data_IF_086549280582
#
_entry.id   IF_086549280582
#
_cell.length_a   1.000
_cell.length_b   1.000
_cell.length_c   1.000
_cell.angle_alpha   90.00
_cell.angle_beta   90.00
_cell.angle_gamma   90.00
#
_symmetry.space_group_name_H-M   'P 1'
#
loop_
_entity.id
_entity.type
_entity.pdbx_description
1 polymer ?
#
# COMPACT_ATOMS: atom_id res chain seq x y z
N UNK A 1 42.16 -110.53 24.02
CA UNK A 1 41.50 -109.97 24.25
C UNK A 1 41.52 -108.33 24.29
N UNK A 2 40.65 -108.31 23.04
CA UNK A 2 38.84 -107.29 23.77
C UNK A 2 39.78 -106.70 24.20
N UNK A 3 38.80 -105.05 24.10
CA UNK A 3 37.61 -104.33 23.15
C UNK A 3 38.22 -102.40 22.66
N UNK A 4 37.99 -102.25 21.69
CA UNK A 4 36.71 -101.69 21.23
C UNK A 4 36.90 -99.85 21.42
N UNK A 5 36.77 -99.16 20.66
CA UNK A 5 35.64 -97.70 20.34
C UNK A 5 36.83 -96.71 21.39
N UNK A 6 36.49 -95.45 20.74
CA UNK A 6 35.55 -94.91 20.06
C UNK A 6 36.24 -93.45 19.12
N UNK A 7 35.40 -92.90 17.79
CA UNK A 7 35.88 -91.43 17.05
C UNK A 7 35.16 -90.82 18.02
N UNK A 8 35.37 -89.03 18.59
CA UNK A 8 34.80 -88.40 18.97
C UNK A 8 34.96 -87.04 18.37
N UNK A 9 34.10 -86.85 17.22
CA UNK A 9 34.36 -85.33 16.42
C UNK A 9 33.45 -84.66 17.21
N UNK A 10 34.17 -83.59 17.73
CA UNK A 10 33.92 -82.32 18.25
C UNK A 10 32.93 -81.58 17.10
N UNK A 11 31.85 -81.21 16.98
CA UNK A 11 31.14 -80.21 16.11
C UNK A 11 30.93 -79.13 16.99
N UNK A 12 31.54 -77.88 15.99
CA UNK A 12 31.46 -76.54 16.82
C UNK A 12 30.08 -76.21 16.48
N UNK A 13 29.13 -76.18 17.61
CA UNK A 13 27.92 -75.81 17.37
C UNK A 13 28.15 -74.13 17.41
N UNK A 14 27.73 -73.62 15.72
CA UNK A 14 27.48 -72.04 15.75
C UNK A 14 26.34 -72.30 16.17
N UNK A 15 25.71 -71.62 17.27
CA UNK A 15 24.74 -71.20 17.51
C UNK A 15 24.02 -69.49 16.81
N UNK A 16 23.79 -70.26 15.56
CA UNK A 16 23.21 -69.25 14.77
C UNK A 16 22.07 -68.42 15.67
N UNK A 17 22.48 -67.22 16.02
CA UNK A 17 21.47 -66.48 17.20
C UNK A 17 20.35 -65.54 15.84
N UNK A 18 19.77 -66.52 15.46
CA UNK A 18 18.30 -65.81 14.45
C UNK A 18 17.98 -64.50 14.89
N UNK A 19 17.97 -63.87 14.02
CA UNK A 19 17.71 -62.37 14.04
C UNK A 19 16.75 -62.38 13.78
N UNK A 20 15.82 -61.95 14.94
CA UNK A 20 14.22 -62.04 14.69
C UNK A 20 13.85 -60.99 14.15
N UNK A 21 13.67 -61.39 12.92
CA UNK A 21 13.07 -60.06 11.92
C UNK A 21 11.86 -59.53 12.14
N UNK A 22 11.87 -58.07 12.64
CA UNK A 22 11.21 -57.43 13.45
C UNK A 22 11.41 -56.27 12.48
N UNK A 23 11.49 -56.03 11.13
CA UNK A 23 11.60 -54.20 10.74
C UNK A 23 10.83 -54.45 9.08
N UNK A 24 9.48 -54.66 9.51
CA UNK A 24 8.22 -54.63 8.21
C UNK A 24 7.38 -53.45 8.93
N UNK A 25 6.95 -53.39 9.62
CA UNK A 25 6.26 -52.47 10.12
C UNK A 25 6.51 -50.94 10.65
N UNK A 26 7.89 -50.79 10.59
CA UNK A 26 8.94 -49.17 10.61
C UNK A 26 8.54 -48.42 9.17
N UNK A 27 8.59 -49.30 8.05
CA UNK A 27 8.96 -49.53 6.69
C UNK A 27 7.60 -48.94 5.91
N UNK A 28 6.30 -49.91 6.42
CA UNK A 28 4.99 -49.03 5.98
C UNK A 28 4.87 -47.83 6.82
N UNK A 29 4.93 -47.51 8.27
CA UNK A 29 4.78 -46.41 9.25
C UNK A 29 5.60 -45.24 8.07
N UNK A 30 6.42 -45.54 7.72
CA UNK A 30 7.40 -44.26 7.58
C UNK A 30 6.95 -44.20 6.03
N UNK A 31 6.72 -44.73 5.03
CA UNK A 31 5.61 -44.75 3.63
C UNK A 31 4.23 -43.82 3.78
N UNK A 32 3.64 -44.12 5.24
CA UNK A 32 2.77 -43.63 5.00
C UNK A 32 2.67 -42.11 5.90
N UNK A 33 3.57 -41.94 6.96
CA UNK A 33 4.11 -40.67 7.50
C UNK A 33 4.75 -39.79 6.13
N UNK A 34 5.15 -40.25 5.14
CA UNK A 34 5.91 -39.45 4.13
C UNK A 34 5.10 -38.68 3.03
N UNK A 35 4.12 -39.54 2.92
CA UNK A 35 2.95 -38.91 2.12
C UNK A 35 2.04 -37.91 3.23
N UNK A 36 1.61 -38.21 4.00
CA UNK A 36 1.19 -37.34 4.99
C UNK A 36 1.98 -35.75 4.63
N UNK A 37 3.01 -36.27 4.98
CA UNK A 37 4.08 -34.87 5.37
C UNK A 37 4.49 -33.83 3.45
N UNK A 38 4.00 -35.14 3.03
CA UNK A 38 3.74 -34.35 1.67
C UNK A 38 2.85 -33.75 1.01
N UNK A 39 1.88 -34.06 1.52
CA UNK A 39 -0.19 -33.48 1.71
C UNK A 39 0.18 -31.97 2.38
N UNK A 40 1.12 -32.11 3.76
CA UNK A 40 1.39 -30.83 4.46
C UNK A 40 1.91 -29.96 3.82
N UNK A 41 3.30 -29.94 3.27
CA UNK A 41 4.12 -29.07 2.49
C UNK A 41 3.19 -28.83 1.23
N UNK A 42 2.85 -29.65 0.36
CA UNK A 42 1.85 -28.82 -0.79
C UNK A 42 0.37 -27.84 -0.40
N UNK A 43 0.07 -28.08 0.88
CA UNK A 43 -0.71 -27.57 1.27
C UNK A 43 0.04 -26.08 1.64
N UNK A 44 0.94 -26.68 2.66
CA UNK A 44 1.74 -24.70 2.94
C UNK A 44 2.46 -23.82 1.78
N UNK A 45 2.63 -24.45 0.94
CA UNK A 45 3.06 -23.86 -0.31
C UNK A 45 1.49 -23.26 -1.26
N UNK A 46 0.71 -23.92 -1.38
CA UNK A 46 -0.40 -22.99 -1.99
C UNK A 46 -1.20 -21.83 -0.92
N UNK A 47 -1.25 -21.78 0.09
CA UNK A 47 -1.41 -21.12 1.36
C UNK A 47 -0.47 -20.04 1.13
N UNK A 48 0.61 -19.94 1.55
CA UNK A 48 1.73 -19.23 1.34
C UNK A 48 1.79 -18.29 -0.02
N UNK A 49 1.37 -18.98 -1.29
CA UNK A 49 1.11 -18.41 -2.28
C UNK A 49 -0.27 -17.48 -2.24
N UNK A 50 -1.60 -17.70 -1.85
CA UNK A 50 -2.41 -17.42 -1.69
C UNK A 50 -2.36 -15.90 -0.95
N UNK A 51 -1.61 -16.05 0.52
CA UNK A 51 -1.17 -14.80 1.19
C UNK A 51 -0.24 -14.25 0.70
N UNK A 52 0.45 -14.27 -0.11
CA UNK A 52 1.34 -13.46 -1.31
C UNK A 52 0.84 -12.78 -1.93
N UNK A 53 -0.01 -12.84 -3.23
CA UNK A 53 -1.25 -12.33 -3.93
C UNK A 53 -1.96 -11.49 -2.98
N UNK A 54 -2.77 -11.99 -2.19
CA UNK A 54 -3.34 -11.42 -1.06
C UNK A 54 -2.59 -10.01 -0.51
N UNK A 55 -1.55 -10.40 -0.32
CA UNK A 55 -0.75 -9.19 0.24
C UNK A 55 -0.14 -8.28 -1.00
N UNK A 56 0.25 -8.48 -2.36
CA UNK A 56 0.53 -8.22 -3.32
C UNK A 56 -0.96 -6.80 -3.33
N UNK A 57 -2.10 -7.41 -3.49
CA UNK A 57 -3.38 -6.87 -4.43
C UNK A 57 -3.37 -5.53 -3.05
N UNK A 58 -3.35 -6.20 -1.91
CA UNK A 58 -3.58 -5.15 -0.53
C UNK A 58 -3.03 -4.14 -0.53
N UNK A 59 -1.23 -4.12 -1.30
CA UNK A 59 -0.61 -2.96 -1.08
C UNK A 59 -0.71 -2.14 -2.67
N UNK A 60 -1.63 -2.83 -3.90
CA UNK A 60 -1.91 -2.32 -5.05
C UNK A 60 -2.78 -1.38 -4.44
N UNK A 61 -4.05 -1.84 -4.24
CA UNK A 61 -5.34 -1.20 -3.92
C UNK A 61 -5.14 -0.11 -2.25
N UNK A 62 -4.29 -0.53 -1.89
CA UNK A 62 -3.35 0.81 -0.24
C UNK A 62 -2.97 2.12 -1.24
N UNK A 63 -1.95 1.66 -2.27
CA UNK A 63 -1.32 2.60 -3.09
C UNK A 63 -2.39 3.45 -3.82
N UNK A 64 -3.20 2.97 -4.84
CA UNK A 64 -4.50 3.21 -5.40
C UNK A 64 -5.22 4.39 -4.60
N UNK A 65 -5.61 3.73 -3.71
CA UNK A 65 -6.80 4.70 -2.72
C UNK A 65 -5.74 5.98 -2.37
N UNK A 66 -4.61 5.66 -1.80
CA UNK A 66 -3.93 7.05 -1.82
C UNK A 66 -3.36 7.88 -2.78
N UNK A 67 -2.94 7.48 -3.93
CA UNK A 67 -2.86 8.33 -4.95
C UNK A 67 -4.12 9.12 -5.52
N UNK A 68 -5.65 8.01 -5.65
CA UNK A 68 -6.41 8.91 -5.87
C UNK A 68 -6.95 9.78 -5.05
N UNK A 69 -6.76 9.24 -3.36
CA UNK A 69 -7.17 10.53 -2.52
C UNK A 69 -6.37 11.62 -2.51
N UNK A 70 -4.98 11.49 -2.56
CA UNK A 70 -4.04 12.90 -3.07
C UNK A 70 -4.50 13.69 -4.26
N UNK A 71 -5.19 12.91 -5.03
CA UNK A 71 -5.81 13.34 -6.49
C UNK A 71 -7.17 14.11 -6.45
N UNK A 72 -7.99 14.38 -5.28
CA UNK A 72 -9.13 14.36 -4.62
C UNK A 72 -9.25 15.51 -4.80
N UNK A 73 -8.29 16.74 -4.75
CA UNK A 73 -8.69 18.18 -5.05
C UNK A 73 -8.53 18.56 -6.13
N UNK A 74 -8.29 18.03 -7.27
CA UNK A 74 -8.08 18.55 -8.46
C UNK A 74 -9.45 18.12 -9.25
N UNK A 75 -10.31 16.80 -8.51
CA UNK A 75 -11.79 16.58 -8.77
C UNK A 75 -11.87 15.04 -9.02
N UNK A 76 -12.95 14.69 -8.71
CA UNK A 76 -13.67 13.29 -8.45
C UNK A 76 -13.02 12.24 -9.70
N UNK A 77 -12.94 12.33 -11.37
CA UNK A 77 -12.94 11.90 -12.24
C UNK A 77 -10.89 11.82 -12.33
N UNK A 78 -10.29 12.89 -12.33
CA UNK A 78 -9.32 13.05 -12.06
C UNK A 78 -8.53 12.11 -11.04
N UNK A 79 -8.82 11.62 -9.68
CA UNK A 79 -8.57 10.70 -8.33
C UNK A 79 -9.09 9.45 -9.24
N UNK A 80 -10.16 8.87 -9.83
CA UNK A 80 -10.82 7.64 -9.91
C UNK A 80 -9.14 7.55 -10.84
N UNK A 81 -9.03 8.33 -12.19
CA UNK A 81 -8.01 7.83 -12.93
C UNK A 81 -6.33 7.85 -12.44
N UNK A 82 -6.00 8.82 -11.19
CA UNK A 82 -5.33 8.45 -10.51
C UNK A 82 -4.73 7.02 -9.67
N UNK A 83 -6.15 6.53 -9.08
CA UNK A 83 -6.42 5.39 -8.28
C UNK A 83 -6.04 4.47 -9.59
N UNK A 84 -6.47 4.09 -10.67
CA UNK A 84 -6.22 3.18 -11.66
C UNK A 84 -4.88 2.88 -12.00
N UNK A 85 -4.21 4.32 -12.44
CA UNK A 85 -2.82 4.43 -12.83
C UNK A 85 -2.16 3.33 -12.01
N UNK A 86 -2.07 4.16 -10.51
CA UNK A 86 -1.75 3.22 -9.47
C UNK A 86 -1.70 1.49 -9.40
N UNK A 87 -2.76 1.51 -9.57
CA UNK A 87 -3.29 -0.23 -9.84
C UNK A 87 -2.31 -0.58 -11.06
N UNK A 88 -2.44 -0.19 -11.99
CA UNK A 88 -1.47 -0.19 -12.96
C UNK A 88 0.14 -0.61 -12.74
N UNK A 89 0.88 0.04 -12.44
CA UNK A 89 1.74 0.26 -11.45
C UNK A 89 2.19 -0.83 -10.44
N UNK A 90 1.20 -1.63 -10.02
CA UNK A 90 1.19 -2.19 -8.78
C UNK A 90 0.56 -3.61 -9.34
N UNK A 91 0.86 -4.04 -10.32
CA UNK A 91 0.06 -5.42 -10.47
C UNK A 91 0.78 -6.50 -10.09
N UNK A 92 -0.30 -7.51 -9.64
CA UNK A 92 -0.24 -8.64 -8.73
C UNK A 92 0.24 -9.78 -9.76
N UNK A 93 0.92 -10.97 -9.26
CA UNK A 93 1.33 -12.11 -9.99
C UNK A 93 2.55 -11.65 -11.08
N UNK A 94 2.29 -10.69 -11.77
CA UNK A 94 3.45 -10.11 -12.73
C UNK A 94 4.08 -8.92 -12.97
N UNK A 95 5.33 -8.70 -13.05
CA UNK A 95 6.01 -7.72 -13.04
C UNK A 95 6.31 -6.92 -14.76
N UNK A 96 5.24 -6.30 -15.59
CA UNK A 96 5.95 -5.70 -16.43
C UNK A 96 6.10 -4.78 -16.45
N UNK A 97 7.65 -3.77 -17.09
CA UNK A 97 8.05 -2.63 -16.66
C UNK A 97 7.27 -2.25 -18.27
N UNK A 98 6.54 -1.10 -17.69
CA UNK A 98 5.79 -0.55 -18.02
C UNK A 98 6.60 0.37 -18.99
N UNK A 99 6.74 1.04 -20.22
CA UNK A 99 7.28 2.02 -20.62
C UNK A 99 6.56 3.64 -20.87
N UNK A 100 6.95 4.15 -20.20
CA UNK A 100 5.89 5.86 -19.78
C UNK A 100 5.20 5.94 -21.19
N UNK A 101 5.85 6.28 -22.63
CA UNK A 101 5.36 6.79 -23.72
C UNK A 101 3.36 5.97 -23.99
N UNK A 102 3.30 4.52 -23.68
CA UNK A 102 2.31 3.93 -24.04
C UNK A 102 1.34 3.87 -22.75
N UNK A 103 1.34 4.94 -21.96
CA UNK A 103 0.48 4.64 -20.64
C UNK A 103 -0.82 4.91 -20.55
N UNK A 104 -1.31 5.91 -21.06
CA UNK A 104 -2.43 6.38 -21.24
C UNK A 104 -3.44 5.43 -21.92
N UNK A 105 -2.66 4.84 -23.32
CA UNK A 105 -3.66 3.96 -23.93
C UNK A 105 -3.83 2.21 -22.85
N UNK A 106 -2.55 2.49 -22.57
CA UNK A 106 -2.30 1.02 -21.34
C UNK A 106 -3.39 1.36 -20.18
N UNK A 107 -3.66 2.11 -19.77
CA UNK A 107 -4.75 2.37 -18.69
C UNK A 107 -5.85 2.42 -19.17
N UNK A 108 -6.54 3.24 -20.39
CA UNK A 108 -7.73 2.91 -21.28
C UNK A 108 -8.38 1.20 -21.35
N UNK A 109 -7.55 0.38 -22.06
CA UNK A 109 -7.50 -0.81 -22.38
C UNK A 109 -7.51 -1.70 -20.95
N UNK A 110 -6.77 -1.75 -19.76
CA UNK A 110 -6.74 -2.25 -18.67
C UNK A 110 -8.17 -2.51 -18.35
N UNK A 111 -8.43 -0.94 -17.79
CA UNK A 111 -9.67 -0.80 -17.36
C UNK A 111 -10.47 -1.11 -17.88
N UNK A 112 -10.90 -0.99 -19.25
CA UNK A 112 -12.02 -2.26 -20.25
C UNK A 112 -11.97 -3.46 -20.14
N UNK A 113 -10.73 -4.21 -19.66
CA UNK A 113 -10.35 -5.35 -19.29
C UNK A 113 -10.79 -5.73 -18.12
N UNK A 114 -10.62 -4.86 -16.83
CA UNK A 114 -11.15 -4.79 -15.30
C UNK A 114 -12.22 -4.25 -14.92
N UNK A 115 -13.24 -4.04 -15.87
CA UNK A 115 -14.50 -3.04 -15.36
C UNK A 115 -15.16 -3.94 -14.64
N UNK A 116 -15.03 -5.11 -14.35
CA UNK A 116 -15.74 -6.17 -12.96
C UNK A 116 -15.02 -6.66 -12.13
N UNK A 117 -13.49 -6.33 -12.05
CA UNK A 117 -12.82 -6.81 -11.03
C UNK A 117 -12.01 -5.58 -10.26
N UNK A 118 -11.99 -4.15 -10.87
CA UNK A 118 -11.65 -3.07 -10.13
C UNK A 118 -13.08 -2.08 -10.03
N UNK A 119 -12.72 -1.21 -9.38
CA UNK A 119 -13.97 0.00 -8.83
C UNK A 119 -13.24 0.81 -7.84
N UNK A 120 -13.60 2.18 -8.04
CA UNK A 120 -13.06 3.42 -7.27
C UNK A 120 -14.45 3.93 -6.78
N UNK A 121 -14.39 4.53 -6.46
CA UNK A 121 -15.69 4.92 -5.50
C UNK A 121 -15.28 6.63 -4.64
N UNK A 122 -15.57 7.69 -4.90
CA UNK A 122 -15.60 8.75 -4.04
C UNK A 122 -16.47 9.04 -2.82
N UNK A 123 -16.17 9.59 -2.01
CA UNK A 123 -17.27 9.76 -1.05
C UNK A 123 -16.78 10.17 0.65
N UNK A 124 -17.69 10.12 1.31
CA UNK A 124 -17.06 10.27 2.72
C UNK A 124 -16.50 9.16 3.64
N UNK A 125 -15.81 9.06 4.39
CA UNK A 125 -15.63 8.56 5.78
C UNK A 125 -16.05 8.98 6.73
N UNK A 126 -16.80 7.86 7.41
CA UNK A 126 -17.04 8.29 8.81
C UNK A 126 -16.10 7.96 9.78
N UNK A 127 -15.30 8.60 10.16
CA UNK A 127 -14.14 7.92 11.30
C UNK A 127 -14.64 7.29 12.48
N UNK A 128 -16.10 7.51 13.10
CA UNK A 128 -16.60 6.93 14.21
C UNK A 128 -17.22 6.02 13.87
N UNK A 129 -17.87 6.21 13.19
CA UNK A 129 -18.91 4.75 12.66
C UNK A 129 -18.29 3.57 12.16
N UNK A 130 -17.09 4.01 11.44
CA UNK A 130 -15.98 3.43 10.74
C UNK A 130 -16.77 2.91 8.70
N UNK A 131 -17.81 3.95 8.75
CA UNK A 131 -18.78 3.45 7.27
C UNK A 131 -18.12 4.70 6.14
N UNK A 132 -18.15 4.34 5.07
CA UNK A 132 -18.05 4.78 3.82
C UNK A 132 -19.43 5.50 3.42
N UNK A 133 -19.29 6.35 3.19
CA UNK A 133 -20.43 6.82 1.99
C UNK A 133 -20.83 7.67 0.95
N UNK A 134 -20.80 6.68 -0.39
CA UNK A 134 -20.22 7.05 -1.46
C UNK A 134 -21.46 9.18 -1.75
N UNK A 135 -20.47 9.67 -2.50
CA UNK A 135 -20.96 11.16 -2.44
C UNK A 135 -20.37 11.89 -3.94
N UNK A 136 -20.79 12.55 -4.54
CA UNK A 136 -20.37 13.19 -5.15
C UNK A 136 -19.83 14.62 -4.61
N UNK A 137 -20.65 15.25 -3.94
CA UNK A 137 -20.85 16.20 -3.44
C UNK A 137 -19.55 16.34 -2.53
N UNK A 138 -18.36 17.10 -2.62
CA UNK A 138 -17.19 17.56 -2.00
C UNK A 138 -16.49 16.19 -1.28
N UNK A 139 -16.33 15.51 -1.56
CA UNK A 139 -15.65 14.11 -1.34
C UNK A 139 -14.60 14.12 -0.88
N UNK A 140 -14.40 13.16 0.45
CA UNK A 140 -13.46 13.64 1.24
C UNK A 140 -12.46 12.43 1.36
N UNK A 141 -13.11 11.38 0.31
CA UNK A 141 -12.57 9.91 0.57
C UNK A 141 -12.81 8.98 -0.53
N UNK A 142 -11.42 8.22 -0.91
CA UNK A 142 -11.58 7.16 -1.99
C UNK A 142 -11.47 6.20 -1.38
N UNK A 143 -12.19 5.15 -1.88
CA UNK A 143 -12.81 3.58 -1.44
C UNK A 143 -12.02 3.43 -3.38
N UNK A 144 -10.83 2.61 -2.61
CA UNK A 144 -10.62 1.33 -4.36
C UNK A 144 -10.98 -0.20 -3.51
N UNK A 145 -11.41 -0.64 -4.30
CA UNK A 145 -11.80 -2.13 -4.22
C UNK A 145 -10.92 -2.90 -5.31
N UNK A 146 -10.44 -3.82 -5.18
CA UNK A 146 -10.11 -5.34 -6.30
C UNK A 146 -9.74 -6.46 -6.43
N UNK A 147 -10.15 -7.35 -7.49
CA UNK A 147 -10.38 -8.56 -7.52
C UNK A 147 -9.33 -9.24 -8.46
N UNK A 148 -8.59 -10.18 -7.73
CA UNK A 148 -7.36 -10.86 -8.29
C UNK A 148 -8.18 -12.57 -8.98
N UNK A 149 -8.66 -12.38 -10.02
CA UNK A 149 -9.36 -13.88 -9.90
C UNK A 149 -8.63 -15.31 -11.03
N UNK A 150 -9.37 -16.50 -10.87
CA UNK A 150 -8.46 -17.31 -11.67
C UNK A 150 -7.15 -17.83 -11.09
N UNK A 151 -6.86 -17.21 -10.03
CA UNK A 151 -5.14 -17.65 -9.99
C UNK A 151 -4.91 -19.13 -9.55
N UNK A 152 -3.68 -19.36 -9.96
CA UNK A 152 -3.93 -20.86 -10.36
C UNK A 152 -3.00 -21.44 -9.01
N UNK A 153 -3.91 -22.56 -8.38
CA UNK A 153 -3.19 -23.79 -7.46
C UNK A 153 -1.81 -24.29 -8.06
N UNK A 154 -1.16 -24.68 -7.15
CA UNK A 154 0.17 -25.43 -7.33
C UNK A 154 -0.26 -26.73 -7.64
N UNK A 155 -0.01 -27.33 -6.08
CA UNK A 155 -0.89 -28.59 -5.71
C UNK A 155 -2.13 -29.68 -5.49
N UNK A 156 -3.25 -27.87 -4.82
CA UNK A 156 -4.34 -28.48 -4.41
C UNK A 156 -4.69 -28.92 -6.29
N UNK A 157 -4.47 -28.61 -6.71
CA UNK A 157 -5.13 -28.93 -8.42
C UNK A 157 -5.14 -30.39 -8.34
N UNK A 158 -4.49 -31.44 -7.88
CA UNK A 158 -4.13 -32.72 -7.32
C UNK A 158 -5.62 -33.18 -6.70
N UNK A 159 -6.22 -32.58 -6.17
CA UNK A 159 -7.41 -32.67 -5.71
C UNK A 159 -8.74 -31.76 -6.02
N UNK A 160 -8.62 -31.24 -7.29
CA UNK A 160 -9.81 -30.73 -8.12
C UNK A 160 -9.36 -29.19 -7.95
N UNK A 161 -8.82 -28.16 -7.65
CA UNK A 161 -9.31 -27.17 -7.07
C UNK A 161 -8.30 -26.51 -7.59
N UNK A 162 -8.88 -26.23 -9.06
CA UNK A 162 -8.17 -25.30 -10.23
C UNK A 162 -7.07 -24.05 -9.86
N UNK A 163 -8.21 -23.45 -8.96
CA UNK A 163 -7.79 -21.74 -9.02
C UNK A 163 -8.72 -21.16 -7.66
N UNK A 164 -8.28 -20.46 -7.29
CA UNK A 164 -8.56 -19.43 -6.29
C UNK A 164 -8.88 -17.61 -6.86
N UNK A 165 -9.92 -16.96 -5.90
CA UNK A 165 -9.95 -15.69 -6.18
C UNK A 165 -9.53 -14.94 -4.74
N UNK A 166 -9.22 -13.41 -4.74
CA UNK A 166 -8.78 -12.93 -3.48
C UNK A 166 -9.58 -11.64 -4.04
N UNK A 167 -9.91 -10.86 -2.99
CA UNK A 167 -10.22 -9.52 -2.83
C UNK A 167 -9.69 -8.35 -2.18
N UNK A 168 -9.22 -7.54 -2.17
CA UNK A 168 -9.03 -6.57 -1.23
C UNK A 168 -9.71 -5.03 -1.56
N UNK A 169 -9.89 -4.43 -0.88
CA UNK A 169 -10.30 -3.13 -0.21
C UNK A 169 -9.43 -1.92 0.55
N UNK A 170 -9.27 -0.84 -0.27
CA UNK A 170 -9.19 0.26 0.71
C UNK A 170 -9.38 1.55 0.56
N UNK A 171 -9.43 1.94 1.83
CA UNK A 171 -10.15 3.35 1.81
C UNK A 171 -8.70 4.37 2.18
N UNK A 172 -8.88 5.86 1.41
CA UNK A 172 -7.77 6.70 1.92
C UNK A 172 -8.65 7.55 1.79
N UNK A 173 -8.35 8.81 3.00
CA UNK A 173 -8.79 10.06 2.53
C UNK A 173 -8.22 11.42 2.53
N UNK A 174 -8.96 12.22 2.10
CA UNK A 174 -7.76 13.63 1.57
C UNK A 174 -8.65 14.32 3.04
N UNK A 175 -7.53 14.94 4.17
CA UNK A 175 -7.79 15.54 4.99
C UNK A 175 -7.36 17.40 4.75
N UNK A 176 -8.52 17.85 4.59
CA UNK A 176 -8.03 19.29 4.37
C UNK A 176 -7.66 20.09 5.87
N UNK A 177 -6.76 20.89 5.23
CA UNK A 177 -5.84 21.49 6.43
C UNK A 177 -6.00 23.11 6.86
N UNK A 178 -6.49 23.35 7.74
CA UNK A 178 -7.13 25.43 7.84
C UNK A 178 -5.74 25.51 7.95
N UNK A 179 -4.81 26.32 7.37
CA UNK A 179 -4.09 27.26 7.74
C UNK A 179 -4.28 28.49 7.99
N UNK A 180 -3.68 29.47 9.19
CA UNK A 180 -4.15 30.82 9.57
C UNK A 180 -2.74 30.91 9.56
N UNK A 181 -2.52 32.04 8.29
CA UNK A 181 -1.69 32.69 8.71
C UNK A 181 -1.75 34.58 9.29
N UNK A 182 -1.06 34.56 10.33
CA UNK A 182 -0.93 35.82 11.01
C UNK A 182 0.29 36.80 10.60
N UNK A 183 0.11 37.53 10.37
CA UNK A 183 1.04 38.36 9.62
C UNK A 183 1.41 39.62 10.60
N UNK A 184 2.43 39.71 11.47
CA UNK A 184 2.49 41.10 12.26
C UNK A 184 3.24 41.96 11.25
N UNK A 185 2.01 43.04 11.09
CA UNK A 185 2.95 44.38 10.34
C UNK A 185 3.12 45.42 11.18
N UNK A 186 3.16 45.48 12.44
CA UNK A 186 3.44 46.04 13.62
C UNK A 186 5.30 46.38 13.81
N UNK A 187 5.75 45.50 13.16
CA UNK A 187 7.29 45.20 13.26
C UNK A 187 7.39 44.29 15.25
N UNK A 188 6.94 44.46 15.51
CA UNK A 188 6.55 44.09 17.35
C UNK A 188 7.63 42.78 17.25
N UNK A 189 6.96 41.88 16.39
CA UNK A 189 7.77 40.02 16.25
C UNK A 189 9.11 39.97 15.68
N UNK A 190 9.49 41.50 14.92
CA UNK A 190 10.81 41.44 13.99
C UNK A 190 12.14 41.16 14.84
N UNK A 191 12.03 41.30 15.92
CA UNK A 191 13.47 41.09 16.49
C UNK A 191 13.23 39.39 16.85
N UNK A 192 12.43 38.61 17.25
CA UNK A 192 12.74 37.31 17.27
C UNK A 192 13.18 36.19 15.82
N UNK A 193 12.46 36.91 14.80
CA UNK A 193 13.04 36.80 13.22
C UNK A 193 14.37 36.66 12.73
N UNK A 194 14.80 37.66 13.10
CA UNK A 194 16.19 38.24 12.72
C UNK A 194 17.57 36.89 13.11
N UNK A 195 18.29 36.96 12.26
CA UNK A 195 19.11 35.97 11.60
C UNK A 195 20.27 36.44 12.24
N UNK A 196 20.42 37.08 13.28
CA UNK A 196 21.48 37.74 14.10
C UNK A 196 23.02 37.17 14.02
N UNK A 197 22.47 35.81 14.47
CA UNK A 197 24.47 34.65 14.90
C UNK A 197 24.10 34.01 13.45
N UNK A 198 23.67 34.56 11.91
CA UNK A 198 24.11 33.40 10.96
C UNK A 198 25.25 33.75 10.58
N UNK A 199 26.11 34.21 11.26
CA UNK A 199 27.60 34.45 11.08
C UNK A 199 28.93 33.08 11.42
N UNK A 200 27.74 33.06 12.26
CA UNK A 200 28.61 31.19 13.51
C UNK A 200 28.54 30.09 12.41
N UNK A 201 27.62 30.24 11.23
CA UNK A 201 27.78 29.08 10.30
C UNK A 201 28.40 29.42 9.04
N UNK A 202 29.33 30.42 8.86
CA UNK A 202 30.08 30.59 7.61
C UNK A 202 29.47 31.82 6.88
N UNK A 203 30.32 32.40 6.16
CA UNK A 203 30.19 33.40 5.40
C UNK A 203 29.14 33.21 4.40
N UNK A 204 28.80 31.97 4.15
CA UNK A 204 27.93 31.73 2.59
C UNK A 204 26.50 31.62 3.07
N UNK A 205 26.51 31.03 4.77
CA UNK A 205 25.59 30.65 5.13
C UNK A 205 23.88 32.16 5.18
N UNK A 206 24.49 32.94 4.87
CA UNK A 206 23.40 34.26 4.92
C UNK A 206 22.97 34.30 3.84
N UNK A 207 23.54 33.89 2.25
CA UNK A 207 23.54 33.92 0.94
C UNK A 207 22.83 33.15 0.57
N UNK A 208 23.05 31.84 1.27
CA UNK A 208 22.19 30.51 1.00
C UNK A 208 20.58 31.08 1.44
N UNK A 209 20.83 31.08 2.75
CA UNK A 209 19.13 31.46 3.35
C UNK A 209 18.43 32.62 2.51
N UNK A 210 18.88 33.77 2.12
CA UNK A 210 18.39 34.74 1.33
C UNK A 210 17.90 34.60 -0.16
N UNK A 211 19.09 33.53 -0.54
CA UNK A 211 18.70 32.95 -2.21
C UNK A 211 17.36 32.16 -1.89
N UNK A 212 17.32 31.12 -0.84
CA UNK A 212 16.06 30.61 -0.67
C UNK A 212 14.70 31.35 -0.03
N UNK A 213 14.92 32.27 0.16
CA UNK A 213 13.80 33.37 0.89
C UNK A 213 12.81 33.86 -0.45
N UNK A 214 14.26 34.19 -1.35
CA UNK A 214 13.98 34.72 -2.46
C UNK A 214 13.27 33.94 -3.35
N UNK A 215 13.33 32.60 -3.72
CA UNK A 215 12.95 31.52 -4.28
C UNK A 215 11.37 31.11 -3.90
N UNK A 216 11.09 31.36 -2.32
CA UNK A 216 9.68 31.07 -1.97
C UNK A 216 9.04 32.52 -2.35
N UNK A 217 9.88 33.61 -2.31
CA UNK A 217 8.55 34.47 -2.64
C UNK A 217 8.08 34.80 -3.95
N UNK A 218 9.58 34.01 -5.28
CA UNK A 218 9.27 34.16 -6.48
C UNK A 218 7.88 33.20 -7.03
N UNK A 219 7.88 32.13 -6.20
CA UNK A 219 7.23 30.62 -6.08
C UNK A 219 5.69 30.91 -5.73
N UNK A 220 5.69 32.04 -4.33
CA UNK A 220 4.38 32.86 -4.07
C UNK A 220 3.27 33.33 -5.41
N UNK A 221 4.48 34.13 -6.28
CA UNK A 221 4.14 35.02 -7.07
C UNK A 221 3.82 36.61 -6.02
N UNK A 222 3.43 37.80 -7.05
CA UNK A 222 3.04 39.10 -6.69
C UNK A 222 1.70 38.85 -5.83
N UNK A 223 1.51 39.34 -4.56
CA UNK A 223 0.21 39.80 -4.24
C UNK A 223 -0.82 40.26 -4.86
N UNK A 224 -1.83 39.60 -5.50
CA UNK A 224 -2.78 40.03 -6.16
C UNK A 224 -3.73 41.56 -5.25
N UNK A 225 -3.13 42.09 -5.19
CA UNK A 225 -4.06 43.47 -4.16
C UNK A 225 -5.20 43.68 -4.97
N UNK A 226 -6.70 43.38 -3.32
CA UNK A 226 -7.81 43.95 -4.08
C UNK A 226 -8.00 45.48 -4.06
N UNK A 227 -9.21 45.48 -4.41
CA UNK A 227 -9.50 47.30 -4.19
C UNK A 227 -9.31 47.90 -3.06
N UNK A 228 -8.42 47.54 -1.60
CA UNK A 228 -8.98 48.05 -0.46
C UNK A 228 -7.49 48.62 -0.22
N UNK A 229 -7.70 50.68 -0.47
CA UNK A 229 -6.81 51.31 0.12
C UNK A 229 -6.19 50.61 1.40
N UNK A 230 -4.92 51.14 1.16
CA UNK A 230 -3.83 51.18 2.51
C UNK A 230 -4.01 52.06 3.63
N UNK A 231 -5.16 53.71 3.44
CA UNK A 231 -5.42 54.66 4.45
C UNK A 231 -6.44 53.26 5.35
N UNK A 232 -6.41 53.47 6.73
CA UNK A 232 -7.23 53.24 7.25
C UNK A 232 -9.11 53.86 6.99
N UNK A 233 -9.59 52.94 6.04
CA UNK A 233 -11.33 53.47 6.14
C UNK A 233 -12.16 53.32 7.30
N UNK A 234 -12.85 53.84 7.93
CA UNK A 234 -13.56 53.50 9.18
C UNK A 234 -15.09 53.79 8.34
N UNK A 235 -15.58 52.36 8.86
CA UNK A 235 -17.13 52.26 8.22
C UNK A 235 -18.47 51.69 9.97
N UNK A 236 -18.84 52.84 9.83
CA UNK A 236 -19.63 52.85 10.93
C UNK A 236 -21.14 52.40 10.75
N UNK A 237 -21.47 50.98 9.84
CA UNK A 237 -22.52 50.27 9.36
C UNK A 237 -22.47 49.00 9.93
N UNK A 238 -23.59 48.00 9.84
CA UNK A 238 -23.93 46.88 10.28
C UNK A 238 -24.18 46.11 9.35
N UNK A 239 -24.88 47.14 8.04
CA UNK A 239 -25.20 46.43 7.01
C UNK A 239 -24.20 46.15 5.62
N UNK A 240 -23.88 44.83 5.54
CA UNK A 240 -22.72 43.94 5.20
C UNK A 240 -22.58 44.81 3.81
N UNK A 241 -24.05 45.12 2.77
CA UNK A 241 -23.73 45.62 1.19
C UNK A 241 -23.07 46.87 1.52
N UNK A 242 -23.47 47.75 2.60
CA UNK A 242 -22.90 49.41 3.07
C UNK A 242 -21.69 48.91 3.08
N UNK A 243 -20.91 47.94 3.81
CA UNK A 243 -19.84 47.53 3.99
C UNK A 243 -18.51 47.30 2.83
N UNK A 244 -19.06 45.92 1.92
CA UNK A 244 -18.47 46.18 0.83
C UNK A 244 -18.72 47.06 -0.42
N UNK A 245 -19.70 47.78 -0.51
CA UNK A 245 -19.60 49.00 -1.20
C UNK A 245 -18.45 50.01 -1.44
N UNK A 246 -17.94 50.00 0.28
CA UNK A 246 -17.39 50.97 0.76
C UNK A 246 -15.56 50.83 1.18
N UNK A 247 -15.60 49.48 0.95
CA UNK A 247 -14.46 48.76 1.00
C UNK A 247 -14.01 48.51 -0.32
N UNK A 248 -14.59 48.36 -0.89
CA UNK A 248 -14.64 47.51 -2.72
C UNK A 248 -14.55 46.36 -3.12
N UNK A 249 -14.95 45.72 -2.16
CA UNK A 249 -15.17 44.21 -1.62
C UNK A 249 -16.21 43.64 -2.89
#
# INVERSE_FOLDING_TARGET
MFCADSISRSVRRLRKTCHRRRKGTVLVLSALLMLVLMAMLACSVDLGYMYAIKAELSRAVDAAALAGAGSLVDGSQVAQLRAADFMLRNRVGSQVLLEEQDRDTLLEAWLAEHVNDFEVQVGHWDTQARVFTQSDYLPSAVRVSARYSNAPFFFARVLGFQDFDIQAEAIARYQPRDIVLVLDFSASMNDDSELRRIYKYGESARATVEASLLEIWQDLGSPTYGNMEFQPQYVSSTNNQTIKNILGL
#
